data_IF_559247166429
#
_entry.id   IF_559247166429
#
_cell.length_a   1.000
_cell.length_b   1.000
_cell.length_c   1.000
_cell.angle_alpha   90.00
_cell.angle_beta   90.00
_cell.angle_gamma   90.00
#
_symmetry.space_group_name_H-M   'P 1'
#
loop_
_entity.id
_entity.type
_entity.pdbx_description
1 polymer ?
#
# COMPACT_ATOMS: atom_id res chain seq x y z
N UNK A 1 6.99 3.59 18.38
CA UNK A 1 7.50 2.61 18.01
C UNK A 1 6.60 1.24 18.39
N UNK A 2 5.72 0.72 17.78
CA UNK A 2 4.48 -0.19 18.77
C UNK A 2 5.06 -1.09 17.11
N UNK A 3 5.38 -2.40 17.96
CA UNK A 3 5.64 -3.95 16.99
C UNK A 3 4.47 -4.04 17.28
N UNK A 4 3.95 -4.83 16.60
CA UNK A 4 2.68 -6.20 16.58
C UNK A 4 2.89 -6.84 18.02
N UNK A 5 2.14 -6.27 18.84
CA UNK A 5 2.11 -7.03 20.12
C UNK A 5 3.24 -6.28 21.26
N UNK A 6 4.12 -5.57 20.97
CA UNK A 6 4.67 -4.73 21.86
C UNK A 6 5.80 -5.51 22.22
N UNK A 7 6.41 -6.95 21.38
CA UNK A 7 7.46 -7.89 21.34
C UNK A 7 8.40 -7.57 20.49
N UNK A 8 9.70 -8.04 20.83
CA UNK A 8 11.06 -8.10 19.91
C UNK A 8 10.65 -9.63 18.87
N UNK A 9 11.94 -9.67 17.95
CA UNK A 9 11.55 -10.65 17.11
C UNK A 9 10.85 -11.76 17.76
N UNK A 10 10.37 -12.65 16.68
CA UNK A 10 9.20 -13.42 17.50
C UNK A 10 9.75 -15.15 16.86
N UNK A 11 9.92 -15.98 17.22
CA UNK A 11 10.21 -17.19 17.16
C UNK A 11 9.68 -18.09 17.81
N UNK A 12 9.66 -19.55 17.19
CA UNK A 12 9.02 -21.04 17.50
C UNK A 12 10.33 -21.28 18.61
N UNK A 13 10.02 -22.12 20.20
CA UNK A 13 11.03 -22.28 20.95
C UNK A 13 10.84 -24.15 20.75
N UNK A 14 11.35 -24.61 20.70
CA UNK A 14 11.34 -25.89 20.68
C UNK A 14 12.25 -27.04 21.72
N UNK A 15 11.62 -28.14 22.42
CA UNK A 15 12.60 -29.35 23.26
C UNK A 15 12.90 -30.60 22.64
N UNK A 16 14.00 -31.33 22.89
CA UNK A 16 14.04 -32.09 22.60
C UNK A 16 13.38 -33.17 23.08
N UNK A 17 12.74 -34.01 21.86
CA UNK A 17 11.68 -35.35 22.33
C UNK A 17 10.53 -34.50 22.22
N UNK A 18 10.03 -33.34 22.02
CA UNK A 18 8.71 -32.48 21.42
C UNK A 18 7.60 -33.22 20.37
N UNK A 19 6.57 -33.24 20.62
CA UNK A 19 5.65 -33.48 19.34
C UNK A 19 5.67 -32.49 18.72
N UNK A 20 5.80 -31.56 17.49
CA UNK A 20 5.34 -30.93 16.79
C UNK A 20 3.54 -31.29 16.44
N UNK A 21 3.02 -30.04 16.75
CA UNK A 21 1.78 -29.42 16.38
C UNK A 21 1.61 -28.97 14.85
N UNK A 22 0.46 -28.85 14.16
CA UNK A 22 -0.12 -27.82 13.29
C UNK A 22 -0.08 -26.06 13.51
N UNK A 23 -0.36 -26.19 14.67
CA UNK A 23 -0.41 -24.95 15.40
C UNK A 23 0.87 -24.56 15.69
N UNK A 24 2.23 -25.20 15.69
CA UNK A 24 3.62 -24.89 16.18
C UNK A 24 4.02 -24.34 14.78
N UNK A 25 4.28 -25.09 13.85
CA UNK A 25 4.27 -24.94 11.95
C UNK A 25 3.78 -23.85 11.83
N UNK A 26 2.65 -23.53 12.19
CA UNK A 26 1.67 -22.23 11.63
C UNK A 26 1.98 -20.94 12.55
N UNK A 27 2.83 -21.40 13.70
CA UNK A 27 3.40 -20.02 14.45
C UNK A 27 4.40 -19.29 14.09
N UNK A 28 5.34 -20.45 13.23
CA UNK A 28 6.25 -19.86 12.97
C UNK A 28 6.16 -19.37 11.30
N UNK A 29 5.70 -19.49 10.66
CA UNK A 29 4.82 -19.16 9.17
C UNK A 29 4.61 -17.42 10.06
N UNK A 30 3.38 -17.48 10.81
CA UNK A 30 3.13 -16.23 11.31
C UNK A 30 4.37 -15.44 11.57
N UNK A 31 5.33 -15.97 12.89
CA UNK A 31 5.98 -14.89 13.30
C UNK A 31 6.94 -14.25 12.10
N UNK A 32 7.57 -15.23 11.10
CA UNK A 32 8.45 -14.63 9.65
C UNK A 32 7.08 -13.97 9.31
N UNK A 33 6.12 -13.65 8.84
CA UNK A 33 5.12 -12.64 8.24
C UNK A 33 4.99 -11.15 9.18
N UNK A 34 5.10 -11.71 10.56
CA UNK A 34 5.33 -10.50 11.31
C UNK A 34 6.17 -10.04 11.40
N UNK A 35 7.64 -10.06 12.01
CA UNK A 35 8.93 -9.78 11.91
C UNK A 35 9.28 -9.00 10.55
N UNK A 36 8.83 -9.79 9.86
CA UNK A 36 9.41 -9.17 8.63
C UNK A 36 8.47 -7.88 8.32
N UNK A 37 7.15 -7.58 8.35
CA UNK A 37 6.12 -6.22 8.58
C UNK A 37 6.57 -5.44 9.51
N UNK A 38 6.89 -5.85 10.71
CA UNK A 38 7.48 -5.35 11.73
C UNK A 38 8.81 -4.62 11.55
N UNK A 39 9.40 -4.94 11.09
CA UNK A 39 10.93 -4.40 10.45
C UNK A 39 10.34 -3.07 9.01
N UNK A 40 9.81 -3.57 8.50
CA UNK A 40 9.28 -2.92 7.04
C UNK A 40 8.90 -1.54 7.93
N UNK A 41 7.48 -1.86 8.85
CA UNK A 41 6.72 -0.69 9.51
C UNK A 41 7.80 -0.21 10.17
N UNK A 42 8.77 -0.89 11.45
CA UNK A 42 10.37 0.27 11.67
C UNK A 42 10.50 0.87 10.61
N UNK A 43 11.01 0.87 9.79
CA UNK A 43 11.69 1.58 8.80
C UNK A 43 11.10 2.84 7.88
N UNK A 44 10.03 2.49 7.85
CA UNK A 44 8.64 2.99 6.70
C UNK A 44 8.21 4.15 7.95
N UNK A 45 8.04 4.06 9.38
CA UNK A 45 7.44 5.27 10.15
C UNK A 45 9.01 5.81 10.96
N UNK A 46 10.07 5.96 10.37
CA UNK A 46 11.20 6.81 10.86
C UNK A 46 10.79 8.20 10.50
N UNK A 47 10.69 8.81 11.70
CA UNK A 47 10.43 10.08 12.03
C UNK A 47 9.14 11.15 12.02
N UNK A 48 8.25 10.13 12.66
CA UNK A 48 6.82 10.31 12.83
C UNK A 48 6.80 9.55 14.34
N UNK A 49 6.75 10.87 15.27
CA UNK A 49 6.58 10.95 16.53
C UNK A 49 4.85 10.90 16.93
N UNK A 50 4.18 9.87 17.39
CA UNK A 50 3.07 9.85 18.12
C UNK A 50 1.70 10.66 17.31
N UNK A 51 1.11 10.63 16.55
CA UNK A 51 -0.06 11.26 16.03
C UNK A 51 -0.75 11.01 14.96
N UNK A 52 -0.10 10.94 13.82
CA UNK A 52 -0.30 11.06 12.46
C UNK A 52 0.31 9.38 11.85
N UNK A 53 0.86 8.67 12.81
CA UNK A 53 0.97 7.07 12.56
C UNK A 53 0.12 6.09 12.06
N UNK A 54 -0.82 6.41 11.74
CA UNK A 54 -2.27 5.56 11.43
C UNK A 54 -2.37 5.51 10.14
N UNK A 55 -1.69 6.38 9.17
CA UNK A 55 -1.96 6.58 7.79
C UNK A 55 -1.61 4.95 7.24
N UNK A 56 -1.82 4.99 5.83
CA UNK A 56 -1.58 3.14 5.64
C UNK A 56 -0.25 3.88 4.77
N UNK A 57 0.35 3.15 4.36
CA UNK A 57 1.67 3.82 3.32
C UNK A 57 1.87 2.78 2.09
N UNK A 58 1.85 3.17 0.78
CA UNK A 58 2.31 3.23 -0.38
C UNK A 58 3.78 3.42 -0.74
N UNK A 59 4.60 2.67 -0.55
CA UNK A 59 6.37 2.61 -1.00
C UNK A 59 6.36 2.25 -2.18
N UNK A 60 5.95 2.39 -3.52
CA UNK A 60 6.34 2.62 -4.65
C UNK A 60 5.36 1.74 -5.50
N UNK A 61 4.88 1.90 -6.63
CA UNK A 61 3.34 1.27 -7.43
C UNK A 61 2.51 1.35 -6.96
N UNK A 62 1.93 0.50 -7.24
CA UNK A 62 -0.15 0.65 -6.83
C UNK A 62 -0.65 1.73 -7.47
N UNK A 63 -0.22 2.10 -8.37
CA UNK A 63 -1.09 3.32 -9.64
C UNK A 63 -1.39 2.59 -10.35
N UNK A 64 -2.97 3.43 -10.34
CA UNK A 64 -4.04 3.13 -11.56
C UNK A 64 -3.28 3.77 -12.70
N UNK A 65 -3.34 2.97 -14.01
CA UNK A 65 -2.94 3.45 -15.31
C UNK A 65 -4.09 3.26 -16.19
N UNK A 66 -4.87 4.33 -16.54
CA UNK A 66 -5.77 3.95 -17.68
C UNK A 66 -4.82 3.13 -18.80
N UNK A 67 -6.16 2.05 -19.69
CA UNK A 67 -5.61 0.95 -20.84
C UNK A 67 -6.52 1.36 -21.32
N UNK A 68 -7.82 0.68 -21.39
CA UNK A 68 -9.05 1.12 -22.21
C UNK A 68 -10.05 0.80 -21.95
N UNK A 69 -11.43 1.75 -22.38
CA UNK A 69 -12.90 1.14 -21.83
C UNK A 69 -12.97 1.39 -20.59
N UNK A 70 -13.79 0.34 -19.95
CA UNK A 70 -13.77 0.31 -18.65
C UNK A 70 -12.67 -0.65 -17.87
N UNK A 71 -11.85 -0.33 -18.26
CA UNK A 71 -10.57 -1.15 -17.78
C UNK A 71 -9.25 -0.17 -17.30
N UNK A 72 -8.61 -0.52 -16.25
CA UNK A 72 -7.59 0.42 -15.84
C UNK A 72 -6.27 -0.83 -15.54
N UNK A 73 -4.90 -0.61 -15.65
CA UNK A 73 -4.01 -1.45 -15.00
C UNK A 73 -3.66 -1.09 -13.51
N UNK A 74 -3.41 -1.77 -12.69
CA UNK A 74 -2.53 -1.68 -11.05
C UNK A 74 -1.31 -2.20 -11.78
N UNK A 75 -0.36 -0.85 -11.58
CA UNK A 75 1.13 -1.35 -11.37
C UNK A 75 1.61 -1.83 -10.20
N UNK A 76 2.44 -3.07 -10.50
CA UNK A 76 3.32 -3.66 -9.23
C UNK A 76 4.02 -3.36 -8.81
N UNK A 77 4.07 -3.22 -7.20
CA UNK A 77 3.92 -2.17 -6.19
C UNK A 77 3.93 -2.88 -4.58
N UNK A 78 3.93 -1.75 -3.43
CA UNK A 78 4.05 -2.17 -2.44
C UNK A 78 3.76 -1.66 -1.64
N UNK A 79 2.78 -2.06 -0.40
CA UNK A 79 2.00 -1.20 0.94
C UNK A 79 2.27 -1.25 2.20
N UNK A 80 1.99 -0.75 3.10
CA UNK A 80 2.46 -1.22 4.41
C UNK A 80 1.03 -0.27 4.90
N UNK A 81 0.03 -1.60 5.68
CA UNK A 81 -0.67 -0.59 6.75
C UNK A 81 -0.70 -0.64 8.31
N UNK A 82 -0.97 0.43 9.04
CA UNK A 82 -0.83 0.90 10.22
C UNK A 82 -2.22 0.72 10.87
N UNK A 83 -3.57 0.59 10.51
CA UNK A 83 -4.72 0.44 10.52
C UNK A 83 -5.35 -0.86 11.07
N UNK A 84 -4.70 -1.74 10.43
CA UNK A 84 -5.07 -3.29 10.28
C UNK A 84 -4.57 -4.03 10.87
N UNK A 85 -4.72 -5.24 11.38
CA UNK A 85 -4.26 -6.40 11.87
C UNK A 85 -3.80 -7.87 10.57
N UNK A 86 -3.41 -8.55 10.89
CA UNK A 86 -3.27 -9.94 10.14
C UNK A 86 -3.67 -11.05 11.43
N UNK A 87 -4.54 -11.58 11.01
CA UNK A 87 -4.97 -12.63 11.94
C UNK A 87 -5.71 -12.09 12.80
N UNK A 88 -6.58 -12.73 12.36
CA UNK A 88 -8.35 -12.59 13.74
C UNK A 88 -9.04 -13.76 14.39
N UNK A 89 -8.78 -13.61 15.68
CA UNK A 89 -9.33 -15.12 16.72
C UNK A 89 -9.23 -16.56 15.89
N UNK A 90 -7.81 -16.21 15.73
CA UNK A 90 -6.96 -17.93 15.49
C UNK A 90 -7.02 -18.16 14.06
N UNK A 91 -7.59 -17.20 13.34
CA UNK A 91 -7.74 -17.47 11.75
C UNK A 91 -7.11 -16.03 10.80
N UNK A 92 -6.25 -16.59 9.47
CA UNK A 92 -5.83 -16.08 8.65
C UNK A 92 -7.06 -15.01 8.21
N UNK A 93 -7.25 -13.88 8.76
CA UNK A 93 -8.47 -13.12 8.13
C UNK A 93 -7.72 -11.31 8.84
N UNK A 94 -7.87 -10.25 7.63
CA UNK A 94 -7.57 -9.27 7.65
C UNK A 94 -8.54 -8.23 8.33
N UNK A 95 -8.29 -7.79 9.48
CA UNK A 95 -9.29 -6.65 10.08
C UNK A 95 -8.78 -5.82 10.15
N UNK A 96 -9.90 -4.28 10.77
CA UNK A 96 -9.29 -2.86 11.32
C UNK A 96 -8.55 -3.50 12.85
N UNK A 97 -7.75 -2.26 13.04
CA UNK A 97 -6.78 -2.80 14.63
C UNK A 97 -5.93 -1.88 14.07
N UNK A 98 -5.88 -0.64 15.36
CA UNK A 98 -4.88 0.11 15.94
C UNK A 98 -3.92 -0.45 16.12
N UNK A 99 -3.01 0.06 15.20
CA UNK A 99 -1.50 -0.21 15.51
C UNK A 99 -0.90 -1.99 15.66
N UNK A 100 -1.36 -2.29 14.84
CA UNK A 100 -1.13 -3.90 14.28
C UNK A 100 -1.16 -3.63 12.97
N UNK A 101 0.11 -4.35 12.10
CA UNK A 101 0.42 -3.95 10.88
C UNK A 101 0.52 -5.13 10.07
N UNK A 102 0.24 -4.85 8.68
CA UNK A 102 0.41 -5.89 7.78
C UNK A 102 0.84 -5.14 6.18
N UNK A 103 1.36 -5.67 5.45
CA UNK A 103 1.72 -5.91 4.40
C UNK A 103 1.53 -6.48 3.03
N UNK A 104 1.29 -5.72 2.04
CA UNK A 104 0.75 -6.03 0.66
C UNK A 104 2.01 -5.81 -0.25
N UNK A 105 1.62 -6.95 -0.73
CA UNK A 105 3.29 -6.98 -2.08
C UNK A 105 2.39 -7.40 -3.59
N UNK A 106 2.32 -6.62 -4.33
CA UNK A 106 2.14 -7.18 -5.94
C UNK A 106 2.53 -7.47 -6.57
N UNK A 107 3.40 -8.40 -6.87
CA UNK A 107 4.54 -8.63 -8.01
C UNK A 107 4.47 -8.62 -9.35
N UNK A 108 3.21 -8.13 -10.24
CA UNK A 108 3.10 -7.98 -11.38
C UNK A 108 1.76 -6.94 -11.55
N UNK A 109 1.63 -6.23 -12.52
CA UNK A 109 0.50 -5.07 -13.18
C UNK A 109 -0.95 -6.18 -13.25
N UNK A 110 -2.11 -5.76 -12.35
CA UNK A 110 -3.07 -6.54 -12.85
C UNK A 110 -3.63 -5.47 -13.21
N UNK A 111 -4.84 -6.34 -13.52
CA UNK A 111 -6.20 -5.18 -14.54
C UNK A 111 -7.20 -5.43 -13.30
N UNK A 112 -7.80 -3.58 -12.98
CA UNK A 112 -8.81 -3.14 -12.26
C UNK A 112 -10.14 -3.07 -13.08
N UNK A 113 -11.12 -3.62 -13.21
CA UNK A 113 -12.41 -3.55 -13.84
C UNK A 113 -13.22 -2.32 -13.44
N UNK A 114 -14.13 -1.79 -13.93
CA UNK A 114 -15.19 -0.42 -13.19
C UNK A 114 -16.25 -1.13 -13.61
N UNK A 115 -17.23 -0.90 -13.31
CA UNK A 115 -18.44 -0.93 -13.77
C UNK A 115 -18.95 0.20 -14.91
N UNK A 116 -19.93 0.50 -15.47
CA UNK A 116 -20.47 1.26 -16.74
C UNK A 116 -21.37 2.48 -15.60
N UNK A 117 -21.04 3.61 -16.06
CA UNK A 117 -21.49 4.66 -15.28
C UNK A 117 -23.39 4.35 -15.25
N UNK A 118 -23.78 4.86 -14.17
CA UNK A 118 -25.43 5.06 -13.87
C UNK A 118 -25.91 6.20 -15.23
N UNK A 119 -27.21 5.90 -15.65
CA UNK A 119 -27.83 6.97 -16.89
C UNK A 119 -27.93 8.21 -16.03
N UNK A 120 -27.93 8.09 -14.95
CA UNK A 120 -28.52 9.91 -14.30
C UNK A 120 -27.83 10.41 -13.26
N UNK A 121 -27.01 10.05 -12.61
CA UNK A 121 -26.12 10.48 -12.03
C UNK A 121 -24.24 10.03 -12.55
N UNK A 122 -23.62 11.19 -12.17
CA UNK A 122 -21.70 10.87 -11.58
C UNK A 122 -21.64 9.59 -10.54
N UNK A 123 -20.70 9.17 -10.17
CA UNK A 123 -20.07 8.44 -9.02
C UNK A 123 -18.58 8.69 -8.99
N UNK A 124 -18.28 8.29 -7.65
CA UNK A 124 -16.80 7.93 -7.31
C UNK A 124 -16.79 6.49 -7.18
N UNK A 125 -16.25 5.95 -7.71
CA UNK A 125 -15.71 3.92 -7.16
C UNK A 125 -14.11 4.44 -6.34
N UNK A 126 -14.02 3.40 -5.27
CA UNK A 126 -12.68 3.61 -4.81
C UNK A 126 -12.15 2.16 -5.11
N UNK A 127 -11.30 1.79 -5.41
CA UNK A 127 -10.03 0.68 -5.19
C UNK A 127 -9.10 0.67 -4.06
N UNK A 128 -9.27 -0.47 -3.18
CA UNK A 128 -8.75 -1.10 -2.59
C UNK A 128 -7.93 -2.14 -2.59
N UNK A 129 -6.80 -2.75 -1.72
CA UNK A 129 -5.95 -3.71 -1.87
C UNK A 129 -5.96 -4.43 -0.39
N UNK A 130 -5.58 -5.45 -0.31
CA UNK A 130 -5.09 -6.23 1.34
C UNK A 130 -4.52 -7.66 0.41
N UNK A 131 -3.58 -8.08 1.33
CA UNK A 131 -3.21 -9.55 1.03
C UNK A 131 -4.24 -10.60 1.34
N UNK A 132 -3.83 -11.62 0.51
CA UNK A 132 -4.38 -13.05 0.79
C UNK A 132 -3.52 -14.12 0.60
N UNK A 133 -3.83 -15.22 1.97
CA UNK A 133 -3.28 -16.20 1.97
C UNK A 133 -3.52 -17.39 0.82
N UNK A 134 -3.05 -17.81 0.12
CA UNK A 134 -3.45 -19.02 -1.42
C UNK A 134 -2.39 -19.61 -0.69
N UNK A 135 -3.05 -21.31 -0.59
CA UNK A 135 -2.37 -22.74 -0.93
C UNK A 135 -1.99 -23.03 -2.40
N UNK A 136 -0.80 -23.67 -1.69
CA UNK A 136 -0.21 -24.48 -3.48
C UNK A 136 0.48 -25.31 -3.22
N UNK A 137 1.08 -25.80 -4.28
CA UNK A 137 1.92 -27.58 -4.38
C UNK A 137 1.12 -28.29 -3.91
N UNK A 138 -0.15 -28.80 -4.46
CA UNK A 138 -0.92 -29.91 -4.04
C UNK A 138 -0.48 -31.39 -4.07
N UNK A 139 -0.11 -31.89 -3.03
CA UNK A 139 0.31 -33.11 -2.96
C UNK A 139 -0.11 -34.42 -2.12
N UNK A 140 -0.39 -35.83 -2.66
CA UNK A 140 -0.70 -36.65 -1.29
C UNK A 140 0.21 -36.61 -0.40
N UNK A 141 -0.42 -36.91 0.75
CA UNK A 141 0.31 -36.99 2.27
C UNK A 141 -0.55 -37.66 3.08
N UNK A 142 0.33 -38.60 3.68
CA UNK A 142 -0.20 -39.56 5.02
C UNK A 142 -0.47 -38.89 5.80
N UNK A 143 -1.24 -39.21 6.74
CA UNK A 143 -1.38 -38.10 8.32
C UNK A 143 -2.25 -39.73 8.79
N UNK A 144 -1.27 -39.56 10.20
CA UNK A 144 -1.75 -40.67 11.18
C UNK A 144 -2.44 -39.92 12.34
N UNK A 145 -3.61 -40.60 13.05
CA UNK A 145 -4.17 -40.51 13.67
C UNK A 145 -3.45 -40.30 14.93
N UNK A 146 -3.18 -39.64 16.07
CA UNK A 146 -2.37 -40.17 17.17
C UNK A 146 -3.33 -40.40 18.24
N UNK A 147 -4.47 -41.08 18.13
CA UNK A 147 -5.01 -42.08 19.22
C UNK A 147 -5.18 -43.30 18.67
N UNK A 148 -5.86 -43.64 17.35
CA UNK A 148 -5.98 -44.89 16.64
C UNK A 148 -4.75 -45.50 15.95
N UNK A 149 -3.57 -44.68 15.61
CA UNK A 149 -2.35 -45.12 14.40
C UNK A 149 -2.80 -45.03 13.17
N UNK A 150 -3.99 -45.02 12.58
CA UNK A 150 -4.39 -45.18 11.84
C UNK A 150 -3.65 -44.17 10.76
N UNK A 151 -3.18 -44.77 9.78
CA UNK A 151 -2.88 -43.60 8.48
C UNK A 151 -3.95 -43.84 7.42
N UNK A 152 -4.25 -41.95 6.80
CA UNK A 152 -5.01 -42.09 6.06
C UNK A 152 -4.70 -41.40 4.98
N UNK A 153 -4.46 -41.57 3.20
CA UNK A 153 -4.07 -40.54 2.83
C UNK A 153 -4.91 -39.42 2.35
N UNK A 154 -4.33 -38.03 2.49
CA UNK A 154 -5.46 -37.11 1.65
C UNK A 154 -4.44 -36.00 0.48
N UNK A 155 -4.87 -35.56 -0.28
CA UNK A 155 -4.59 -34.48 -1.00
C UNK A 155 -4.11 -33.21 -0.25
N UNK A 156 -3.54 -33.04 0.23
CA UNK A 156 -3.13 -31.26 1.00
C UNK A 156 -2.08 -30.51 0.15
N UNK A 157 -2.37 -29.49 0.25
CA UNK A 157 -1.25 -28.04 0.04
C UNK A 157 -0.35 -28.29 0.75
N UNK A 158 0.53 -28.28 0.56
CA UNK A 158 1.96 -28.46 0.84
C UNK A 158 2.97 -27.05 1.30
N UNK A 159 2.69 -25.77 0.80
CA UNK A 159 3.42 -25.07 0.57
C UNK A 159 1.99 -23.45 0.63
N UNK A 160 2.39 -22.60 0.96
CA UNK A 160 1.52 -21.20 0.97
C UNK A 160 2.22 -20.18 0.62
N UNK A 161 2.05 -19.19 -0.04
CA UNK A 161 2.09 -17.67 -0.79
C UNK A 161 1.11 -16.63 -0.23
N UNK A 162 1.85 -15.65 -0.11
CA UNK A 162 1.05 -14.07 -0.46
C UNK A 162 1.00 -13.77 -1.12
N UNK A 163 -0.28 -13.83 -1.81
CA UNK A 163 -1.04 -12.44 -2.69
C UNK A 163 -1.67 -11.64 -2.54
N UNK A 164 -2.62 -11.01 -3.87
CA UNK A 164 -3.18 -9.91 -3.59
C UNK A 164 -4.41 -9.87 -4.01
N UNK A 165 -5.28 -9.46 -2.95
CA UNK A 165 -6.76 -9.34 -3.38
C UNK A 165 -6.97 -7.66 -3.39
N UNK A 166 -7.83 -7.69 -4.64
CA UNK A 166 -8.20 -5.93 -4.71
C UNK A 166 -9.71 -5.83 -4.89
N UNK A 167 -10.37 -4.79 -4.67
CA UNK A 167 -11.66 -5.18 -4.65
C UNK A 167 -11.76 -3.65 -5.25
N UNK A 168 -12.76 -2.93 -6.43
CA UNK A 168 -13.32 -1.62 -6.90
C UNK A 168 -15.21 -1.57 -6.12
N UNK A 169 -15.18 -1.00 -5.00
CA UNK A 169 -16.54 -0.14 -4.26
C UNK A 169 -17.06 0.82 -5.44
N UNK A 170 -18.15 0.32 -5.54
CA UNK A 170 -19.04 1.21 -6.77
C UNK A 170 -19.59 2.64 -5.63
N UNK A 171 -19.23 3.63 -6.23
CA UNK A 171 -20.09 4.91 -5.21
C UNK A 171 -21.96 4.67 -5.71
N UNK A 172 -22.29 5.63 -4.33
CA UNK A 172 -23.76 5.70 -4.49
C UNK A 172 -23.61 7.22 -5.92
N UNK A 173 -24.85 6.86 -6.58
CA UNK A 173 -24.46 7.80 -7.84
C UNK A 173 -25.67 9.36 -7.53
N UNK A 174 -24.57 10.59 -7.50
CA UNK A 174 -25.43 11.78 -7.27
C UNK A 174 -24.63 12.74 -7.75
N UNK A 175 -25.87 14.02 -7.79
CA UNK A 175 -25.40 15.42 -8.38
C UNK A 175 -24.10 15.84 -8.35
N UNK A 176 -23.59 15.64 -6.45
CA UNK A 176 -22.38 16.11 -6.23
C UNK A 176 -21.99 14.53 -5.19
N UNK A 177 -20.95 13.82 -6.23
CA UNK A 177 -20.88 12.49 -5.37
C UNK A 177 -19.88 12.25 -4.75
N UNK A 178 -19.82 11.52 -3.91
CA UNK A 178 -18.34 11.59 -2.89
C UNK A 178 -18.21 9.72 -2.78
N UNK A 179 -17.12 9.33 -2.77
CA UNK A 179 -16.41 8.04 -3.01
C UNK A 179 -16.79 7.65 -1.73
N UNK A 180 -16.65 5.98 -1.47
CA UNK A 180 -16.76 5.20 -0.54
C UNK A 180 -16.19 5.18 0.62
N UNK A 181 -15.98 5.25 1.45
CA UNK A 181 -14.98 5.55 2.85
C UNK A 181 -14.39 3.89 3.00
N UNK A 182 -13.25 3.84 3.09
CA UNK A 182 -12.19 2.90 3.10
C UNK A 182 -12.46 1.67 4.31
N UNK A 183 -12.84 0.27 3.40
CA UNK A 183 -12.95 -1.37 4.15
C UNK A 183 -11.77 -1.15 5.22
N UNK A 184 -12.80 -1.38 6.50
CA UNK A 184 -11.68 -2.30 7.46
C UNK A 184 -10.71 -3.57 6.92
N UNK A 185 -9.58 -3.05 7.38
CA UNK A 185 -8.46 -3.88 6.94
C UNK A 185 -8.16 -3.95 5.61
N UNK A 186 -8.40 -3.16 4.65
CA UNK A 186 -8.16 -3.10 3.58
C UNK A 186 -7.11 -1.80 3.18
N UNK A 187 -6.41 -1.41 2.06
CA UNK A 187 -5.67 0.11 2.17
C UNK A 187 -6.67 0.29 1.11
N UNK A 188 -6.82 1.89 1.17
CA UNK A 188 -7.32 2.51 -0.66
C UNK A 188 -6.37 2.52 -1.06
N UNK A 189 -6.31 2.85 -2.83
CA UNK A 189 -5.22 3.06 -3.69
C UNK A 189 -5.87 4.44 -4.68
N UNK A 190 -7.09 4.66 -4.51
CA UNK A 190 -7.17 5.27 -5.73
C UNK A 190 -8.87 5.34 -5.34
N UNK A 191 -9.10 6.75 -5.85
CA UNK A 191 -10.73 7.23 -6.31
C UNK A 191 -10.83 7.56 -7.82
N UNK A 192 -11.97 6.90 -8.59
CA UNK A 192 -12.02 7.05 -10.18
C UNK A 192 -13.33 7.57 -9.92
N UNK A 193 -13.03 8.64 -10.74
CA UNK A 193 -14.80 9.51 -10.95
C UNK A 193 -15.07 8.66 -12.38
N UNK A 194 -16.50 8.18 -12.42
CA UNK A 194 -17.44 7.44 -13.08
C UNK A 194 -18.58 8.58 -13.91
N UNK A 195 -18.05 9.58 -14.27
CA UNK A 195 -19.33 9.78 -15.36
C UNK A 195 -20.61 9.32 -15.35
N UNK A 196 -21.37 10.23 -15.69
CA UNK A 196 -23.34 9.50 -15.99
C UNK A 196 -23.28 8.97 -17.50
N UNK A 197 -23.48 7.76 -17.81
CA UNK A 197 -23.32 6.65 -18.77
C UNK A 197 -21.94 6.76 -19.28
N UNK A 198 -20.82 6.87 -18.26
CA UNK A 198 -19.26 6.46 -19.03
C UNK A 198 -19.49 5.14 -19.28
N UNK A 199 -18.73 5.11 -20.43
CA UNK A 199 -18.22 3.84 -21.86
C UNK A 199 -16.68 3.65 -21.40
N UNK A 200 -16.16 4.26 -20.94
CA UNK A 200 -14.37 4.73 -20.63
C UNK A 200 -14.45 5.89 -19.49
N UNK A 201 -13.44 5.74 -18.80
CA UNK A 201 -12.21 5.88 -17.77
C UNK A 201 -11.37 6.84 -18.32
N UNK A 202 -10.68 7.83 -18.28
CA UNK A 202 -9.82 8.03 -18.76
C UNK A 202 -8.36 8.54 -17.35
N UNK A 203 -7.64 8.65 -17.91
CA UNK A 203 -6.50 8.93 -16.11
C UNK A 203 -6.47 10.29 -15.55
N UNK A 204 -7.77 11.63 -16.24
CA UNK A 204 -7.81 12.66 -15.52
C UNK A 204 -9.04 12.12 -14.30
N UNK A 205 -10.16 11.10 -14.40
CA UNK A 205 -10.69 10.78 -13.87
C UNK A 205 -10.08 9.73 -12.77
N UNK A 206 -9.00 9.24 -12.76
CA UNK A 206 -8.43 8.54 -11.66
C UNK A 206 -7.04 9.29 -10.72
N UNK A 207 -8.01 9.43 -9.69
CA UNK A 207 -7.37 10.32 -8.91
C UNK A 207 -6.19 9.15 -7.42
N UNK A 208 -4.89 8.94 -8.13
CA UNK A 208 -4.23 7.67 -7.61
C UNK A 208 -3.58 8.40 -6.10
N UNK A 209 -2.79 7.53 -4.92
CA UNK A 209 -2.59 7.86 -3.71
C UNK A 209 -0.85 8.53 -3.67
N UNK A 210 -0.63 9.35 -4.66
CA UNK A 210 -0.02 10.52 -4.95
C UNK A 210 -0.85 11.36 -4.60
N UNK A 211 -2.06 11.77 -4.92
CA UNK A 211 -3.07 12.82 -5.09
C UNK A 211 -3.94 12.45 -3.81
N UNK A 212 -3.64 12.00 -2.81
CA UNK A 212 -4.18 11.26 -1.93
C UNK A 212 -5.02 12.38 -1.22
N UNK A 213 -4.22 13.45 -0.71
CA UNK A 213 -4.82 15.03 -0.47
C UNK A 213 -6.09 15.69 -1.10
N UNK A 214 -6.06 15.08 -2.14
CA UNK A 214 -7.63 15.44 -2.94
C UNK A 214 -8.32 14.51 -3.17
N UNK A 215 -8.28 13.59 -2.96
CA UNK A 215 -9.86 12.05 -2.39
C UNK A 215 -10.66 13.23 -1.60
N UNK A 216 -12.11 12.85 -2.49
CA UNK A 216 -13.53 12.93 -1.89
C UNK A 216 -13.75 13.08 -0.13
N UNK A 217 -12.59 11.65 0.11
CA UNK A 217 -12.55 10.60 1.57
C UNK A 217 -11.84 10.40 2.00
N UNK A 218 -11.84 10.01 3.43
CA UNK A 218 -10.34 9.31 3.50
C UNK A 218 -8.84 10.18 2.99
N UNK A 219 -8.64 11.76 2.77
CA UNK A 219 -8.11 12.00 2.04
C UNK A 219 -6.32 11.85 2.91
N UNK A 220 -6.46 11.28 4.27
CA UNK A 220 -5.26 11.40 5.13
C UNK A 220 -5.15 10.14 5.39
N UNK A 221 -6.26 8.95 4.82
CA UNK A 221 -5.98 7.11 5.25
C UNK A 221 -4.84 6.67 4.81
N UNK A 222 -4.52 6.86 3.41
CA UNK A 222 -3.61 6.46 2.72
C UNK A 222 -2.36 7.96 2.29
N UNK A 223 -1.13 7.58 2.27
CA UNK A 223 -0.03 8.39 2.16
C UNK A 223 1.04 7.62 0.93
N UNK A 224 1.61 8.40 -0.29
CA UNK A 224 2.49 7.89 -0.98
C UNK A 224 3.99 8.16 -0.44
N UNK A 225 4.51 7.66 0.09
CA UNK A 225 5.71 7.82 1.03
C UNK A 225 7.12 7.96 -0.87
N UNK A 226 7.24 9.50 -0.69
CA UNK A 226 7.86 9.77 -1.36
C UNK A 226 9.31 9.47 -1.59
N UNK A 227 10.39 9.32 -1.90
CA UNK A 227 11.58 8.73 -2.05
C UNK A 227 12.08 10.03 -1.48
N UNK A 228 13.43 9.89 -0.67
CA UNK A 228 14.21 10.98 0.52
C UNK A 228 14.24 12.26 -0.25
N UNK A 229 13.85 12.52 -1.29
CA UNK A 229 14.87 13.33 -2.35
C UNK A 229 13.24 14.44 -3.23
N UNK A 230 12.42 14.11 -3.48
CA UNK A 230 11.53 14.49 -4.50
C UNK A 230 11.46 16.19 -4.20
N UNK A 231 11.35 16.87 -2.88
CA UNK A 231 11.24 17.66 -2.83
C UNK A 231 11.65 18.21 -1.05
N UNK A 232 12.85 18.36 -1.33
CA UNK A 232 13.90 19.17 -0.12
C UNK A 232 13.65 20.36 -0.17
N UNK A 233 12.74 20.97 0.75
CA UNK A 233 12.05 22.28 1.76
C UNK A 233 13.67 22.42 2.82
N UNK A 234 14.40 23.23 2.07
CA UNK A 234 15.18 24.26 3.20
C UNK A 234 14.53 25.43 3.71
N UNK A 235 14.56 25.35 4.99
CA UNK A 235 14.08 26.31 5.85
C UNK A 235 15.30 27.27 5.84
N UNK A 236 17.23 26.70 6.19
CA UNK A 236 17.65 28.00 5.97
C UNK A 236 18.47 27.76 4.90
N UNK A 237 19.69 28.28 5.43
CA UNK A 237 21.00 28.35 4.08
C UNK A 237 20.96 27.20 3.97
N UNK A 238 21.25 26.39 2.40
CA UNK A 238 22.13 24.99 1.58
C UNK A 238 23.51 25.77 1.50
N UNK A 239 24.37 24.62 1.95
CA UNK A 239 25.89 25.28 1.98
C UNK A 239 25.98 23.55 0.47
N UNK A 240 25.96 24.14 -0.41
CA UNK A 240 26.34 22.96 -1.64
C UNK A 240 28.27 22.88 -1.62
N UNK A 241 28.72 21.82 -1.20
CA UNK A 241 30.17 21.60 -1.24
C UNK A 241 30.75 21.49 -2.78
N UNK A 242 29.86 22.01 -3.70
CA UNK A 242 30.23 21.81 -4.96
C UNK A 242 29.70 22.29 -6.10
N UNK A 243 29.04 21.87 -7.44
CA UNK A 243 28.27 22.61 -8.10
C UNK A 243 27.04 22.00 -8.28
N UNK A 244 26.20 23.49 -8.13
CA UNK A 244 24.60 23.48 -8.07
C UNK A 244 23.88 23.81 -9.61
N UNK A 245 24.12 22.48 -9.83
CA UNK A 245 23.10 22.53 -11.41
C UNK A 245 22.25 22.72 -11.24
N UNK A 246 21.29 23.76 -12.39
CA UNK A 246 19.82 23.89 -11.94
C UNK A 246 18.91 24.86 -13.37
N UNK A 247 18.04 24.29 -14.02
CA UNK A 247 17.52 24.30 -15.25
C UNK A 247 16.33 25.89 -14.81
N UNK A 248 15.90 26.20 -13.44
CA UNK A 248 15.24 27.17 -13.08
C UNK A 248 15.12 27.71 -11.63
N UNK A 249 15.54 29.09 -11.61
CA UNK A 249 15.25 29.78 -10.45
C UNK A 249 14.37 30.40 -10.49
N UNK A 250 13.46 30.22 -9.72
CA UNK A 250 12.24 30.87 -8.81
C UNK A 250 12.10 31.57 -8.20
N UNK A 251 11.98 33.00 -8.06
CA UNK A 251 12.35 34.24 -7.07
C UNK A 251 10.79 33.97 -6.46
N UNK A 252 10.50 33.94 -5.46
CA UNK A 252 9.35 33.66 -4.64
C UNK A 252 9.04 34.60 -3.28
N UNK A 253 9.71 36.10 -3.36
CA UNK A 253 10.27 37.21 -2.38
C UNK A 253 9.17 38.39 -3.20
N UNK A 254 9.16 39.09 -2.76
CA UNK A 254 8.06 40.08 -3.26
C UNK A 254 9.22 41.36 -3.37
N UNK A 255 9.84 41.74 -2.71
CA UNK A 255 11.12 42.44 -3.05
C UNK A 255 12.41 42.46 -2.42
N UNK A 256 12.93 41.21 -2.33
CA UNK A 256 14.69 40.77 -2.38
C UNK A 256 15.29 40.54 -3.23
N UNK A 257 14.89 39.93 -4.43
CA UNK A 257 15.77 39.80 -5.35
C UNK A 257 16.52 38.69 -5.53
N UNK A 258 17.02 37.83 -6.58
CA UNK A 258 18.01 36.74 -6.25
C UNK A 258 19.68 37.94 -6.87
N UNK A 259 20.28 37.61 -5.74
CA UNK A 259 21.76 37.67 -6.09
C UNK A 259 22.48 36.79 -6.66
N UNK A 260 23.00 36.77 -7.53
CA UNK A 260 23.81 35.64 -8.47
C UNK A 260 25.22 36.65 -8.76
N UNK A 261 26.39 35.96 -7.34
CA UNK A 261 28.06 36.46 -7.77
C UNK A 261 28.53 35.90 -8.71
N UNK A 262 29.39 36.57 -9.70
CA UNK A 262 29.91 36.41 -10.39
C UNK A 262 29.33 35.91 -11.57
N UNK A 263 28.19 36.28 -12.13
CA UNK A 263 27.42 35.44 -13.52
C UNK A 263 27.95 35.71 -14.52
N UNK A 264 28.41 34.88 -15.31
CA UNK A 264 28.95 35.36 -16.67
C UNK A 264 28.23 34.67 -17.78
N UNK A 265 27.01 35.49 -18.23
CA UNK A 265 26.32 35.01 -19.49
C UNK A 265 27.45 34.96 -20.65
N UNK A 266 27.49 34.16 -21.08
CA UNK A 266 28.07 34.25 -23.33
C UNK A 266 26.85 33.82 -23.62
N UNK A 267 26.14 35.27 -24.54
CA UNK A 267 25.55 35.39 -25.34
C UNK A 267 26.29 35.90 -26.44
N UNK A 268 26.13 34.97 -27.57
CA UNK A 268 26.90 35.25 -28.70
C UNK A 268 25.44 35.84 -29.92
N UNK A 269 24.41 36.28 -29.50
CA UNK A 269 23.58 36.87 -30.53
C UNK A 269 21.85 37.65 -29.88
N UNK A 270 22.36 38.34 -28.59
CA UNK A 270 21.60 39.10 -28.18
C UNK A 270 20.72 40.63 -28.98
N UNK A 271 20.17 40.70 -29.84
CA UNK A 271 19.65 41.60 -30.54
C UNK A 271 18.73 42.38 -29.71
#
# INVERSE_FOLDING_TARGET
>A
MLFSGSRGVKTGRWYPNEILRDEDINFVGFSQYQNITDLLASMVNHGYESGSGAADRVLGGLQLRWNNLLTSDLTAGHALSFTGRYFSSGTWAFAAGAGEVFSVVLPEDASVAVDAGDGSNPRYDTVEVRPIQTPYNSQSREFKDPITGTVTSAVTSTRTEYGVQFQVKTGTPAADPSAPATTAGWIKIAEIYVATSASAIDQDDIKDVRDSDTWTTDASGTEYSLGLFENLTVSEDLDVAGVLTVDTINEYTTDAGVTIEGLLLKDTGIS
#
